data_IF_072674320208
#
_entry.id   IF_072674320208
#
_cell.length_a   1.000
_cell.length_b   1.000
_cell.length_c   1.000
_cell.angle_alpha   90.00
_cell.angle_beta   90.00
_cell.angle_gamma   90.00
#
_symmetry.space_group_name_H-M   'P 1'
#
loop_
_entity.id
_entity.type
_entity.pdbx_description
1 polymer ?
#
# COMPACT_ATOMS: atom_id res chain seq x y z
N UNK A 1 45.32 -21.95 40.22
CA UNK A 1 44.18 -22.02 40.64
C UNK A 1 43.46 -20.81 39.61
N UNK A 2 44.27 -20.01 38.81
CA UNK A 2 43.48 -18.49 38.10
C UNK A 2 42.82 -19.42 36.51
N UNK A 3 43.32 -19.92 35.98
CA UNK A 3 42.90 -20.33 34.83
C UNK A 3 41.73 -21.11 34.17
N UNK A 4 40.93 -21.90 35.49
CA UNK A 4 39.90 -22.16 35.49
C UNK A 4 38.62 -21.37 35.28
N UNK A 5 38.95 -19.83 36.00
CA UNK A 5 38.00 -18.71 36.58
C UNK A 5 37.89 -18.01 34.88
N UNK A 6 39.01 -18.27 33.97
CA UNK A 6 39.28 -17.58 33.04
C UNK A 6 38.32 -18.13 31.86
N UNK A 7 38.34 -19.83 32.11
CA UNK A 7 37.66 -20.63 30.72
C UNK A 7 35.96 -20.41 31.34
N UNK A 8 35.85 -20.23 32.79
CA UNK A 8 34.20 -20.01 33.00
C UNK A 8 33.72 -18.83 32.12
N UNK A 9 34.63 -17.76 32.09
CA UNK A 9 34.18 -16.35 32.16
C UNK A 9 33.77 -16.42 30.65
N UNK A 10 35.07 -16.80 30.04
CA UNK A 10 34.90 -17.26 28.31
C UNK A 10 33.73 -17.52 28.11
N UNK A 11 33.38 -18.97 28.21
CA UNK A 11 31.89 -20.13 28.46
C UNK A 11 31.17 -19.22 28.72
N UNK A 12 30.64 -18.07 29.73
CA UNK A 12 29.48 -17.66 29.73
C UNK A 12 29.82 -16.60 28.55
N UNK A 13 30.65 -15.42 28.33
CA UNK A 13 30.82 -14.96 27.34
C UNK A 13 30.38 -15.49 26.15
N UNK A 14 30.85 -16.28 25.64
CA UNK A 14 30.25 -17.44 24.28
C UNK A 14 28.60 -17.53 24.48
N UNK A 15 28.34 -18.24 25.74
CA UNK A 15 26.98 -18.67 26.01
C UNK A 15 25.87 -17.39 25.66
N UNK A 16 26.28 -15.95 26.06
CA UNK A 16 25.75 -15.12 26.15
C UNK A 16 25.47 -14.63 24.68
N UNK A 17 26.50 -14.66 24.29
CA UNK A 17 26.72 -13.75 22.78
C UNK A 17 25.51 -14.40 21.84
N UNK A 18 25.83 -16.11 22.16
CA UNK A 18 24.57 -17.33 21.46
C UNK A 18 23.26 -16.97 21.72
N UNK A 19 22.82 -16.78 22.95
CA UNK A 19 21.55 -16.49 23.95
C UNK A 19 21.18 -15.11 22.71
N UNK A 20 22.42 -14.28 22.80
CA UNK A 20 21.83 -12.61 22.43
C UNK A 20 21.39 -12.78 20.86
N UNK A 21 22.24 -13.28 20.21
CA UNK A 21 22.11 -13.65 18.53
C UNK A 21 20.88 -14.55 18.20
N UNK A 22 20.49 -15.66 19.34
CA UNK A 22 18.99 -16.47 18.94
C UNK A 22 17.77 -14.90 19.28
N UNK A 23 17.87 -14.82 20.33
CA UNK A 23 17.01 -13.46 20.78
C UNK A 23 16.86 -12.39 19.73
N UNK A 24 17.80 -12.35 18.84
CA UNK A 24 17.46 -11.27 18.10
C UNK A 24 17.36 -11.86 16.58
N UNK A 25 17.24 -12.51 16.66
CA UNK A 25 16.60 -13.97 15.40
C UNK A 25 15.65 -13.50 15.15
N UNK A 26 14.85 -14.33 16.47
CA UNK A 26 13.77 -14.79 16.90
C UNK A 26 12.59 -12.52 16.74
N UNK A 27 13.02 -11.92 17.71
CA UNK A 27 12.76 -11.42 17.19
C UNK A 27 12.84 -10.12 15.71
N UNK A 28 13.47 -10.67 14.55
CA UNK A 28 13.57 -10.15 13.11
C UNK A 28 12.26 -11.08 12.97
N UNK A 29 12.43 -12.50 12.82
CA UNK A 29 11.24 -13.46 12.34
C UNK A 29 10.18 -12.66 12.41
N UNK A 30 9.83 -12.50 13.83
CA UNK A 30 8.58 -12.48 14.08
C UNK A 30 8.02 -11.09 13.77
N UNK A 31 8.82 -10.52 13.45
CA UNK A 31 8.56 -8.85 13.01
C UNK A 31 8.33 -9.15 11.39
N UNK A 32 9.11 -10.38 11.02
CA UNK A 32 8.72 -10.09 9.38
C UNK A 32 7.22 -11.06 9.10
N UNK A 33 7.22 -11.59 9.69
CA UNK A 33 5.87 -12.32 9.34
C UNK A 33 4.38 -11.41 9.87
N UNK A 34 4.70 -10.67 11.14
CA UNK A 34 4.06 -10.14 11.21
C UNK A 34 3.32 -8.69 10.06
N UNK A 35 4.95 -8.69 9.44
CA UNK A 35 4.86 -7.56 8.12
C UNK A 35 4.20 -8.18 7.32
N UNK A 36 4.57 -9.59 6.97
CA UNK A 36 3.78 -10.56 5.83
C UNK A 36 2.39 -10.40 5.59
N UNK A 37 2.00 -10.48 6.90
CA UNK A 37 -0.13 -10.99 7.58
C UNK A 37 -0.36 -9.40 7.28
N UNK A 38 0.18 -8.17 7.38
CA UNK A 38 -0.35 -7.12 7.31
C UNK A 38 0.00 -7.01 5.94
N UNK A 39 0.85 -6.70 5.74
CA UNK A 39 0.68 -6.92 4.09
C UNK A 39 -0.42 -7.48 3.07
N UNK A 40 -0.95 -8.80 3.42
CA UNK A 40 -1.56 -9.68 2.90
C UNK A 40 -3.28 -9.09 3.08
N UNK A 41 -3.17 -8.65 4.40
CA UNK A 41 -4.52 -7.96 4.80
C UNK A 41 -4.74 -6.67 3.83
N UNK A 42 -4.10 -5.60 4.07
CA UNK A 42 -3.83 -4.43 3.27
C UNK A 42 -4.24 -4.74 1.65
N UNK A 43 -3.60 -5.69 1.35
CA UNK A 43 -3.94 -5.98 -0.14
C UNK A 43 -5.05 -6.43 -0.94
N UNK A 44 -6.12 -7.60 0.17
CA UNK A 44 -7.29 -7.94 0.74
C UNK A 44 -8.00 -7.03 1.05
N UNK A 45 -7.81 -6.05 1.83
CA UNK A 45 -8.67 -4.74 1.60
C UNK A 45 -8.62 -3.98 0.54
N UNK A 46 -7.46 -3.51 -0.37
CA UNK A 46 -7.93 -2.67 -1.64
C UNK A 46 -8.58 -3.72 -2.73
N UNK A 47 -8.18 -5.02 -2.59
CA UNK A 47 -8.73 -5.81 -3.71
C UNK A 47 -10.41 -5.76 -3.48
N UNK A 48 -11.08 -6.15 -1.97
CA UNK A 48 -12.19 -6.05 -1.81
C UNK A 48 -13.28 -4.52 -2.14
N UNK A 49 -12.09 -3.18 -2.09
CA UNK A 49 -12.53 -2.12 -2.39
C UNK A 49 -12.91 -1.88 -4.14
N UNK A 50 -11.61 -2.53 -4.82
CA UNK A 50 -12.03 -2.72 -6.13
C UNK A 50 -13.45 -3.21 -6.44
N UNK A 51 -13.84 -4.52 -6.30
CA UNK A 51 -14.85 -5.51 -6.30
C UNK A 51 -15.92 -4.86 -6.15
N UNK A 52 -16.19 -3.90 -5.00
CA UNK A 52 -16.90 -3.21 -4.54
C UNK A 52 -17.12 -1.92 -5.29
N UNK A 53 -16.37 -1.35 -5.96
CA UNK A 53 -16.61 0.11 -6.90
C UNK A 53 -16.98 -0.85 -8.08
N UNK A 54 -16.55 -1.83 -8.90
CA UNK A 54 -17.24 -2.50 -9.61
C UNK A 54 -18.65 -2.75 -9.72
N UNK A 55 -18.59 -3.49 -8.57
CA UNK A 55 -20.20 -3.48 -8.25
C UNK A 55 -21.49 -2.11 -8.03
N UNK A 56 -20.76 -1.79 -7.18
CA UNK A 56 -21.48 0.09 -7.45
C UNK A 56 -21.42 0.74 -8.87
N UNK A 57 -20.94 0.40 -9.71
CA UNK A 57 -20.88 0.85 -10.62
C UNK A 57 -21.91 0.17 -11.88
N UNK A 58 -21.88 -0.99 -11.76
CA UNK A 58 -22.75 -2.66 -12.48
C UNK A 58 -24.67 -2.18 -11.95
N UNK A 59 -24.45 -1.74 -10.05
CA UNK A 59 -25.64 -1.44 -9.75
C UNK A 59 -27.05 -0.52 -10.50
N UNK A 60 -27.80 -1.17 -10.39
CA UNK A 60 -29.11 -0.91 -11.48
C UNK A 60 -29.47 0.52 -11.21
N UNK A 61 -29.57 1.67 -12.19
CA UNK A 61 -30.10 3.17 -11.81
C UNK A 61 -30.92 3.22 -10.82
N UNK A 62 -31.86 2.06 -10.11
CA UNK A 62 -32.80 2.24 -9.16
C UNK A 62 -32.28 2.91 -7.12
N UNK A 63 -30.57 2.45 -7.30
CA UNK A 63 -30.82 2.58 -6.20
C UNK A 63 -29.49 2.87 -6.00
N UNK A 64 -28.93 3.88 -6.23
CA UNK A 64 -27.75 4.95 -6.39
C UNK A 64 -26.36 4.17 -7.20
N UNK A 65 -26.58 4.72 -8.32
CA UNK A 65 -25.50 4.42 -9.86
C UNK A 65 -23.94 5.27 -8.80
N UNK A 66 -23.33 5.06 -9.00
CA UNK A 66 -21.76 5.85 -8.56
C UNK A 66 -21.34 6.62 -9.52
N UNK A 67 -21.26 7.56 -9.75
CA UNK A 67 -20.71 8.68 -11.26
C UNK A 67 -19.13 8.62 -10.47
N UNK A 68 -18.75 8.16 -11.53
CA UNK A 68 -17.13 8.37 -11.66
C UNK A 68 -16.25 9.67 -12.08
N UNK A 69 -17.13 10.92 -11.53
CA UNK A 69 -16.64 12.44 -11.75
C UNK A 69 -15.34 12.52 -10.42
N UNK A 70 -15.01 11.88 -10.10
CA UNK A 70 -14.08 12.10 -9.20
C UNK A 70 -14.91 12.46 -7.64
N UNK A 71 -15.86 12.74 -6.82
CA UNK A 71 -15.96 12.62 -5.98
C UNK A 71 -15.73 11.21 -5.04
N UNK A 72 -15.19 11.73 -3.66
CA UNK A 72 -14.83 10.47 -2.69
C UNK A 72 -16.07 9.97 -2.26
N UNK A 73 -16.45 8.69 -1.86
CA UNK A 73 -17.41 8.39 -1.29
C UNK A 73 -16.69 7.64 -0.34
N UNK A 74 -17.39 7.33 1.26
CA UNK A 74 -16.73 6.69 2.37
C UNK A 74 -18.18 5.77 2.44
N UNK A 75 -17.63 4.39 2.60
CA UNK A 75 -18.11 3.62 3.39
C UNK A 75 -17.62 2.78 4.44
N UNK A 76 -18.94 2.08 5.80
CA UNK A 76 -18.20 1.18 6.21
C UNK A 76 -17.67 -0.28 6.08
N UNK A 77 -16.61 -0.36 6.55
CA UNK A 77 -15.56 -2.19 5.99
C UNK A 77 -15.29 -2.16 7.21
N UNK A 78 -15.77 -3.46 7.51
CA UNK A 78 -15.21 -4.01 9.27
C UNK A 78 -15.39 -3.07 10.09
N UNK A 79 -14.13 -2.77 11.11
CA UNK A 79 -13.63 -1.65 12.15
C UNK A 79 -13.57 -0.49 11.92
N UNK A 80 -13.01 -0.31 9.87
CA UNK A 80 -12.51 0.88 10.12
C UNK A 80 -13.84 1.84 8.67
N UNK A 81 -13.55 2.40 8.11
CA UNK A 81 -13.71 3.12 7.00
C UNK A 81 -12.98 3.06 5.67
N UNK A 82 -13.74 3.14 4.38
CA UNK A 82 -13.12 2.85 3.48
C UNK A 82 -13.17 4.39 2.60
N UNK A 83 -12.23 4.63 2.27
CA UNK A 83 -12.60 5.74 1.11
C UNK A 83 -11.81 5.50 -0.17
N UNK A 84 -12.84 5.87 -1.15
CA UNK A 84 -12.42 5.51 -2.37
C UNK A 84 -13.23 6.80 -3.31
N UNK A 85 -12.20 7.21 -4.58
CA UNK A 85 -12.42 8.32 -5.31
C UNK A 85 -12.69 7.19 -7.03
N UNK A 86 -13.70 7.73 -7.69
CA UNK A 86 -13.99 6.89 -9.19
C UNK A 86 -13.96 8.08 -9.77
N UNK A 87 -13.20 7.97 -11.14
CA UNK A 87 -12.56 9.63 -12.03
C UNK A 87 -12.75 8.72 -13.25
N UNK A 88 -13.47 9.10 -14.24
CA UNK A 88 -13.72 8.74 -15.70
C UNK A 88 -12.44 9.14 -16.33
N UNK A 89 -11.69 8.05 -17.15
CA UNK A 89 -10.24 8.33 -17.71
C UNK A 89 -11.15 8.63 -19.21
N UNK A 90 -12.39 8.60 -19.63
CA UNK A 90 -12.72 8.88 -21.23
C UNK A 90 -12.91 10.81 -21.18
N UNK A 91 -12.84 11.44 -20.37
CA UNK A 91 -12.32 13.06 -20.68
C UNK A 91 -11.03 13.35 -20.16
N UNK A 92 -10.29 12.46 -20.24
CA UNK A 92 -8.43 12.78 -20.13
C UNK A 92 -8.36 12.61 -21.81
N UNK A 93 -6.90 13.31 -22.17
CA UNK A 93 -6.86 13.07 -23.72
C UNK A 93 -5.44 11.71 -23.45
N UNK A 94 -6.03 10.48 -24.56
CA UNK A 94 -5.21 9.19 -24.44
C UNK A 94 -4.02 9.61 -25.33
N UNK A 95 -2.97 9.59 -24.39
CA UNK A 95 -1.69 9.84 -24.82
C UNK A 95 -0.83 8.85 -25.39
N UNK A 96 -1.79 7.56 -25.55
CA UNK A 96 -1.11 6.95 -26.99
C UNK A 96 -1.69 6.66 -27.95
N UNK A 97 -2.56 7.27 -28.43
CA UNK A 97 -3.32 7.07 -29.21
C UNK A 97 -3.65 8.86 -29.62
N UNK A 98 -3.03 10.07 -29.09
CA UNK A 98 -3.34 11.51 -29.16
C UNK A 98 -2.41 12.06 -30.39
N UNK A 99 -3.05 12.40 -31.52
CA UNK A 99 -2.32 13.24 -32.17
C UNK A 99 -1.34 14.09 -31.88
N UNK A 100 -0.47 14.41 -32.53
CA UNK A 100 1.00 14.90 -32.24
C UNK A 100 0.43 16.17 -31.52
N UNK A 101 -0.16 17.59 -32.60
CA UNK A 101 -0.81 18.44 -32.85
C UNK A 101 -1.58 18.57 -31.09
N UNK A 102 -2.38 17.60 -30.85
CA UNK A 102 -3.05 17.78 -28.97
C UNK A 102 -2.20 17.66 -28.23
N UNK A 103 -1.33 16.98 -28.61
CA UNK A 103 -0.52 16.73 -27.08
C UNK A 103 0.67 17.87 -26.67
N UNK A 104 0.81 18.65 -28.03
CA UNK A 104 1.54 19.69 -28.29
C UNK A 104 0.76 20.98 -27.43
N UNK A 105 -0.22 20.91 -27.88
CA UNK A 105 -1.19 21.89 -27.61
C UNK A 105 -1.47 21.75 -26.11
N UNK A 106 -1.73 20.87 -25.32
CA UNK A 106 -1.69 20.18 -23.77
C UNK A 106 -0.65 20.80 -23.16
N UNK A 107 0.51 20.13 -23.46
CA UNK A 107 1.76 20.51 -23.07
C UNK A 107 2.09 22.29 -22.72
N UNK A 108 1.84 23.05 -24.19
CA UNK A 108 1.88 24.52 -24.22
C UNK A 108 0.88 24.97 -23.38
N UNK A 109 -0.94 25.14 -22.94
CA UNK A 109 -1.44 24.95 -22.22
C UNK A 109 -0.96 24.81 -20.78
N UNK A 110 -0.59 23.87 -20.43
CA UNK A 110 0.09 23.66 -18.39
C UNK A 110 1.44 24.46 -18.70
N UNK A 111 2.14 24.45 -19.54
CA UNK A 111 2.97 25.85 -19.54
C UNK A 111 2.97 27.19 -19.58
N UNK A 112 1.58 27.51 -20.15
CA UNK A 112 0.71 28.94 -20.18
C UNK A 112 0.27 28.82 -18.33
N UNK A 113 -0.85 27.54 -18.24
CA UNK A 113 -1.25 28.30 -16.74
C UNK A 113 -0.11 27.44 -15.40
N UNK A 114 0.97 27.99 -15.09
CA UNK A 114 2.31 27.98 -14.58
C UNK A 114 2.37 26.89 -13.34
N UNK A 115 2.21 25.22 -13.77
CA UNK A 115 2.41 24.54 -13.20
C UNK A 115 3.37 23.75 -13.24
N UNK A 116 4.57 24.85 -14.12
CA UNK A 116 6.05 24.05 -14.32
C UNK A 116 6.94 25.62 -13.83
#
# INVERSE_FOLDING_TARGET
GGFALVIVLWAGVLLAVIAASFAFSMRVETRLAGNLVERAKAQAIADAGVHRAILGLLADARTRRWIADGRSYELPFGDGRMRFRLQSENGKVDLNGAPEALVQGLMSSLAQAGHL
#
